data_IF_344354101714
#
_entry.id   IF_344354101714
#
_cell.length_a   1.000
_cell.length_b   1.000
_cell.length_c   1.000
_cell.angle_alpha   90.00
_cell.angle_beta   90.00
_cell.angle_gamma   90.00
#
_symmetry.space_group_name_H-M   'P 1'
#
loop_
_entity.id
_entity.type
_entity.pdbx_description
1 polymer ?
#
# COMPACT_ATOMS: atom_id res chain seq x y z
N UNK A 1 -6.91 10.24 -28.56
CA UNK A 1 -5.90 9.27 -27.56
C UNK A 1 -6.16 9.25 -26.20
N UNK A 2 -7.31 8.22 -25.87
CA UNK A 2 -7.03 8.15 -24.43
C UNK A 2 -6.34 7.00 -24.05
N UNK A 3 -5.28 7.63 -23.24
CA UNK A 3 -3.79 7.15 -22.52
C UNK A 3 -4.48 6.05 -21.89
N UNK A 4 -3.61 4.69 -21.89
CA UNK A 4 -4.07 3.57 -21.21
C UNK A 4 -4.46 3.69 -19.35
N UNK A 5 -3.47 4.86 -19.17
CA UNK A 5 -3.48 4.97 -18.02
C UNK A 5 -4.44 6.05 -17.29
N UNK A 6 -5.94 5.91 -17.78
CA UNK A 6 -7.52 6.84 -17.48
C UNK A 6 -7.83 5.48 -17.79
N UNK A 7 -7.70 4.53 -18.61
CA UNK A 7 -8.99 3.27 -19.08
C UNK A 7 -8.95 2.64 -17.43
N UNK A 8 -7.68 2.01 -17.04
CA UNK A 8 -7.90 1.36 -15.55
C UNK A 8 -8.99 2.17 -14.39
N UNK A 9 -8.72 3.44 -14.58
CA UNK A 9 -9.28 4.33 -13.43
C UNK A 9 -10.60 4.68 -13.29
N UNK A 10 -11.23 4.73 -14.82
CA UNK A 10 -12.52 4.95 -15.52
C UNK A 10 -13.38 3.38 -15.71
N UNK A 11 -12.61 2.54 -15.64
CA UNK A 11 -13.48 1.17 -15.48
C UNK A 11 -13.53 0.87 -14.30
N UNK A 12 -12.66 1.17 -13.20
CA UNK A 12 -13.13 0.75 -11.84
C UNK A 12 -14.21 1.82 -11.46
N UNK A 13 -14.95 2.72 -11.77
CA UNK A 13 -15.37 3.81 -11.84
C UNK A 13 -17.20 3.12 -11.55
N UNK A 14 -17.25 1.73 -12.58
CA UNK A 14 -18.26 1.47 -12.88
C UNK A 14 -19.26 0.63 -11.52
N UNK A 15 -18.61 -0.20 -11.02
CA UNK A 15 -19.27 -0.80 -9.51
C UNK A 15 -18.71 -0.29 -8.24
N UNK A 16 -17.53 0.51 -8.65
CA UNK A 16 -17.06 1.60 -6.95
C UNK A 16 -17.72 2.66 -7.12
N UNK A 17 -17.68 3.35 -5.47
CA UNK A 17 -17.85 4.70 -5.71
C UNK A 17 -16.82 5.21 -5.94
N UNK A 18 -16.62 7.01 -5.98
CA UNK A 18 -15.96 7.91 -6.30
C UNK A 18 -14.99 7.70 -4.80
N UNK A 19 -15.33 7.50 -3.94
CA UNK A 19 -14.77 7.84 -2.29
C UNK A 19 -13.75 5.89 -2.71
N UNK A 20 -14.28 5.23 -3.41
CA UNK A 20 -13.52 4.30 -2.77
C UNK A 20 -12.28 4.08 -3.91
N UNK A 21 -13.07 4.48 -4.75
CA UNK A 21 -11.58 4.67 -5.80
C UNK A 21 -10.85 5.50 -5.38
N UNK A 22 -10.99 7.14 -4.78
CA UNK A 22 -10.00 7.60 -4.37
C UNK A 22 -8.97 7.78 -3.22
N UNK A 23 -9.89 6.77 -2.26
CA UNK A 23 -9.20 6.26 -1.38
C UNK A 23 -8.02 5.07 -1.78
N UNK A 24 -8.50 3.96 -2.54
CA UNK A 24 -7.57 3.09 -3.32
C UNK A 24 -6.46 4.10 -4.04
N UNK A 25 -6.75 4.82 -5.26
CA UNK A 25 -5.55 5.63 -5.81
C UNK A 25 -4.69 6.14 -4.71
N UNK A 26 -4.96 6.95 -3.73
CA UNK A 26 -3.93 7.54 -2.75
C UNK A 26 -3.06 6.86 -2.22
N UNK A 27 -3.49 5.27 -1.69
CA UNK A 27 -3.05 4.18 -0.96
C UNK A 27 -1.64 3.80 -2.03
N UNK A 28 -2.31 3.56 -3.09
CA UNK A 28 -1.60 3.27 -4.76
C UNK A 28 -0.27 4.08 -4.51
N UNK A 29 0.15 5.38 -4.45
CA UNK A 29 0.86 6.59 -4.58
C UNK A 29 1.89 5.60 -3.26
N UNK A 30 1.65 5.28 -2.36
CA UNK A 30 2.58 4.93 -1.50
C UNK A 30 3.24 5.82 -0.82
N UNK A 31 4.34 6.08 -0.38
CA UNK A 31 4.79 7.28 0.31
C UNK A 31 4.52 7.50 1.63
N UNK A 32 3.68 6.35 2.61
CA UNK A 32 3.25 6.25 3.58
C UNK A 32 1.51 7.20 3.39
N UNK A 33 1.39 7.01 2.51
CA UNK A 33 -0.23 7.61 2.33
C UNK A 33 -1.08 6.76 2.46
N UNK A 34 -2.00 6.44 3.33
CA UNK A 34 -2.83 5.65 4.02
C UNK A 34 -4.60 5.47 2.99
N UNK A 35 -4.68 7.18 2.04
CA UNK A 35 -5.87 7.17 2.19
C UNK A 35 -6.21 8.46 1.76
N UNK A 36 -7.42 8.97 1.74
CA UNK A 36 -7.64 10.36 1.75
C UNK A 36 -7.63 10.44 3.16
N UNK A 37 -8.12 10.21 3.95
CA UNK A 37 -7.81 10.66 5.44
C UNK A 37 -6.59 9.58 6.18
N UNK A 38 -6.45 9.88 7.75
CA UNK A 38 -5.07 9.16 8.79
C UNK A 38 -3.51 9.46 7.79
N UNK A 39 -3.47 10.59 7.19
CA UNK A 39 -2.09 10.92 7.02
C UNK A 39 -1.11 11.99 7.55
N UNK A 40 -0.69 11.85 9.00
CA UNK A 40 -0.38 12.06 9.92
C UNK A 40 1.31 12.63 9.10
N UNK A 41 1.66 12.84 8.45
CA UNK A 41 2.89 12.67 8.26
C UNK A 41 2.72 14.10 7.40
N UNK A 42 1.61 14.46 6.69
CA UNK A 42 0.95 15.82 6.04
C UNK A 42 0.67 16.74 7.11
N UNK A 43 0.57 17.61 7.18
CA UNK A 43 0.77 19.04 8.07
C UNK A 43 0.81 20.50 7.26
N UNK A 44 -0.04 21.51 7.42
CA UNK A 44 -0.33 22.39 6.62
C UNK A 44 -0.48 23.71 7.89
N UNK A 45 0.72 24.29 6.99
CA UNK A 45 0.60 25.98 8.09
C UNK A 45 -0.92 26.41 7.77
N UNK A 46 -0.41 27.38 6.73
CA UNK A 46 -1.79 28.32 5.85
C UNK A 46 -2.49 26.95 4.88
N UNK A 47 -3.66 26.78 5.64
CA UNK A 47 -4.16 25.66 4.67
C UNK A 47 -5.48 26.61 3.31
N UNK A 48 -5.32 27.77 3.72
CA UNK A 48 -6.10 28.70 2.70
C UNK A 48 -4.80 28.65 0.88
N UNK A 49 -4.13 29.34 1.49
CA UNK A 49 -2.71 29.27 0.40
C UNK A 49 -2.57 28.17 -0.17
N UNK A 50 -2.59 26.91 0.82
CA UNK A 50 -2.76 25.30 -0.03
C UNK A 50 -3.66 24.94 -1.26
N UNK A 51 -5.06 25.32 -0.48
CA UNK A 51 -6.20 25.41 -1.26
C UNK A 51 -6.07 26.18 -2.83
N UNK A 52 -5.83 27.82 -2.24
CA UNK A 52 -5.49 28.46 -3.32
C UNK A 52 -4.78 28.09 -4.57
N UNK A 53 -3.30 27.59 -4.01
CA UNK A 53 -2.46 27.30 -4.73
C UNK A 53 -1.65 25.84 -5.01
N UNK A 54 -2.82 25.60 -6.48
CA UNK A 54 -2.38 23.65 -6.40
C UNK A 54 -0.90 23.37 -6.43
N UNK A 55 -0.87 22.60 -5.41
CA UNK A 55 -0.36 21.41 -5.41
C UNK A 55 -0.14 19.96 -5.68
N UNK A 56 0.87 19.15 -5.40
CA UNK A 56 0.24 17.36 -5.17
C UNK A 56 -0.23 17.01 -4.27
N UNK A 57 -0.09 17.92 -3.37
CA UNK A 57 -0.63 17.54 -1.40
C UNK A 57 -1.96 18.66 -1.49
N UNK A 58 -2.50 19.18 -2.37
CA UNK A 58 -3.49 19.51 -2.18
C UNK A 58 -4.70 19.31 -1.69
N UNK A 59 -4.85 17.47 -2.52
CA UNK A 59 -5.55 16.94 -2.04
C UNK A 59 -5.98 16.17 -0.19
N UNK A 60 -4.41 16.29 0.03
CA UNK A 60 -4.51 16.06 1.44
C UNK A 60 -4.81 17.06 2.44
N UNK A 61 -4.75 18.62 1.69
CA UNK A 61 -4.67 20.03 2.18
C UNK A 61 -6.42 20.48 1.99
N UNK A 62 -7.30 19.60 1.10
CA UNK A 62 -8.59 19.35 1.44
C UNK A 62 -8.92 18.49 2.78
N UNK A 63 -8.03 17.13 3.14
CA UNK A 63 -8.53 16.09 3.95
C UNK A 63 -8.46 17.27 4.99
N UNK A 64 -7.93 17.78 5.29
CA UNK A 64 -7.43 18.59 6.88
C UNK A 64 -8.27 19.61 6.57
N UNK A 65 -8.58 20.74 5.81
CA UNK A 65 -9.53 21.80 5.64
C UNK A 65 -11.32 20.99 5.98
N UNK A 66 -11.40 19.76 6.04
CA UNK A 66 -12.82 19.42 5.98
C UNK A 66 -12.38 19.17 7.54
N UNK A 67 -11.49 18.31 7.83
CA UNK A 67 -11.35 17.88 9.66
C UNK A 67 -11.33 18.90 10.37
N UNK A 68 -10.76 19.87 9.76
CA UNK A 68 -10.84 21.33 10.64
C UNK A 68 -12.36 21.97 10.50
N UNK A 69 -13.02 21.75 9.72
CA UNK A 69 -15.02 22.33 9.60
C UNK A 69 -14.86 23.50 8.96
N UNK A 70 -14.15 23.15 7.57
CA UNK A 70 -14.27 24.31 6.60
C UNK A 70 -15.39 23.83 6.10
N UNK A 71 -16.43 24.89 5.53
CA UNK A 71 -17.42 24.75 4.28
C UNK A 71 -17.44 23.83 3.43
N UNK A 72 -18.09 22.84 2.33
CA UNK A 72 -18.13 22.90 0.97
C UNK A 72 -17.91 24.18 0.34
N UNK A 73 -18.20 25.41 0.65
CA UNK A 73 -18.28 26.37 0.23
C UNK A 73 -16.98 27.38 0.13
N UNK A 74 -16.34 26.99 1.33
CA UNK A 74 -15.33 28.15 1.70
C UNK A 74 -14.42 27.12 0.59
N UNK A 75 -14.04 25.54 0.51
CA UNK A 75 -12.90 25.53 -0.23
C UNK A 75 -13.53 25.33 -1.75
N UNK A 76 -14.63 25.33 -2.22
CA UNK A 76 -14.47 25.72 -3.76
C UNK A 76 -14.32 27.29 -4.06
N UNK A 77 -14.91 27.87 -3.21
CA UNK A 77 -14.11 29.37 -3.23
C UNK A 77 -12.91 29.48 -3.18
N UNK A 78 -11.89 28.71 -2.66
CA UNK A 78 -10.45 28.86 -2.56
C UNK A 78 -10.01 27.74 -3.83
N UNK A 79 -10.69 26.54 -4.04
CA UNK A 79 -10.12 25.23 -5.18
C UNK A 79 -10.66 25.53 -6.22
N UNK A 80 -11.85 26.32 -6.46
CA UNK A 80 -12.77 26.00 -7.58
C UNK A 80 -12.86 24.42 -8.15
N UNK A 81 -12.94 23.28 -7.10
CA UNK A 81 -13.18 22.50 -7.52
C UNK A 81 -14.87 22.11 -7.06
N UNK A 82 -15.40 21.48 -7.98
CA UNK A 82 -16.67 21.27 -8.63
C UNK A 82 -17.49 20.81 -6.39
N UNK A 83 -17.82 21.31 -6.66
CA UNK A 83 -18.96 20.97 -4.90
C UNK A 83 -19.56 19.12 -4.92
N UNK A 84 -19.90 18.84 -5.58
CA UNK A 84 -20.29 17.24 -5.70
C UNK A 84 -19.07 16.64 -5.49
N UNK A 85 -17.57 16.36 -6.28
CA UNK A 85 -16.48 15.95 -5.83
C UNK A 85 -15.95 16.10 -4.34
N UNK A 86 -16.03 17.37 -3.90
CA UNK A 86 -15.83 18.02 -2.48
C UNK A 86 -16.92 17.19 -1.54
N UNK A 87 -18.23 16.86 -2.10
CA UNK A 87 -19.16 16.43 -0.95
C UNK A 87 -18.98 14.93 -0.55
N UNK A 88 -18.01 14.52 -2.16
CA UNK A 88 -17.71 12.96 -1.61
C UNK A 88 -16.46 13.03 -0.91
N UNK A 89 -15.96 13.97 -1.15
CA UNK A 89 -14.31 13.63 -0.23
C UNK A 89 -15.22 14.17 1.42
N UNK A 90 -15.70 14.87 1.55
CA UNK A 90 -16.52 15.18 2.66
C UNK A 90 -17.48 13.71 3.57
N UNK A 91 -17.81 13.38 2.72
CA UNK A 91 -18.25 11.70 2.92
C UNK A 91 -16.99 10.84 3.74
N UNK A 92 -16.20 10.81 3.53
CA UNK A 92 -14.77 10.29 4.03
C UNK A 92 -14.90 10.62 5.04
N UNK A 93 -14.52 12.11 5.32
CA UNK A 93 -13.91 12.45 6.50
C UNK A 93 -15.38 12.36 7.69
N UNK A 94 -16.56 12.17 7.62
CA UNK A 94 -17.93 12.37 8.43
C UNK A 94 -17.82 10.67 8.49
N UNK A 95 -17.21 9.75 7.85
CA UNK A 95 -17.15 8.16 7.87
C UNK A 95 -15.96 8.01 8.98
N UNK A 96 -15.14 8.78 8.80
CA UNK A 96 -13.38 8.62 9.85
C UNK A 96 -14.61 9.10 11.24
N UNK A 97 -14.98 10.19 11.50
CA UNK A 97 -15.21 10.53 12.38
C UNK A 97 -16.37 9.82 13.16
N UNK A 98 -17.20 8.83 12.21
CA UNK A 98 -18.17 8.16 12.84
C UNK A 98 -17.51 6.66 13.35
N UNK A 99 -16.57 6.29 12.66
CA UNK A 99 -15.42 5.42 13.27
C UNK A 99 -14.50 5.62 14.44
N UNK A 100 -14.30 6.52 14.74
CA UNK A 100 -13.66 7.12 15.77
C UNK A 100 -14.31 7.04 17.07
N UNK A 101 -15.77 7.07 16.57
CA UNK A 101 -16.49 6.81 17.73
C UNK A 101 -16.14 5.60 18.83
N UNK A 102 -15.76 4.88 18.12
CA UNK A 102 -15.34 3.12 18.54
C UNK A 102 -14.53 2.96 19.32
N UNK A 103 -14.01 2.40 20.29
CA UNK A 103 -13.01 2.18 21.46
C UNK A 103 -12.07 0.52 21.07
N UNK A 104 -13.12 -0.49 19.99
CA UNK A 104 -13.13 -1.65 19.60
C UNK A 104 -13.79 -2.43 18.23
N UNK A 105 -13.00 -2.95 17.82
CA UNK A 105 -13.24 -3.75 16.28
C UNK A 105 -14.85 -4.37 16.76
N UNK A 106 -14.71 -5.07 17.88
CA UNK A 106 -15.86 -6.03 18.35
C UNK A 106 -17.26 -5.10 18.73
N UNK A 107 -17.42 -3.45 18.72
CA UNK A 107 -18.35 -2.82 19.05
C UNK A 107 -18.57 -2.47 17.59
N UNK A 108 -18.17 -2.38 16.36
CA UNK A 108 -18.43 -1.67 15.02
C UNK A 108 -19.80 -2.74 14.60
N UNK A 109 -21.21 -2.56 14.70
CA UNK A 109 -22.10 -3.09 13.72
C UNK A 109 -21.72 -3.11 12.35
N UNK A 110 -22.27 -4.85 11.98
CA UNK A 110 -21.76 -4.99 11.17
C UNK A 110 -22.31 -4.34 9.82
N UNK A 111 -23.43 -3.30 9.19
CA UNK A 111 -23.80 -2.62 9.16
C UNK A 111 -22.56 -1.20 8.46
N UNK A 112 -22.03 -0.73 9.76
CA UNK A 112 -21.29 0.51 9.83
C UNK A 112 -19.33 -0.23 9.26
N UNK A 113 -19.41 -1.76 9.75
CA UNK A 113 -18.27 -1.80 9.20
C UNK A 113 -18.02 -2.45 8.21
N UNK A 114 -19.25 -2.81 7.03
CA UNK A 114 -19.78 -2.69 5.41
C UNK A 114 -19.72 -1.67 5.16
N UNK A 115 -20.14 -0.37 5.68
CA UNK A 115 -20.47 1.04 4.95
C UNK A 115 -18.64 1.82 4.83
N UNK A 116 -17.90 1.53 6.16
CA UNK A 116 -16.55 1.62 5.51
C UNK A 116 -15.73 1.18 4.71
N UNK A 117 -15.95 0.08 4.51
CA UNK A 117 -15.38 -0.89 3.39
C UNK A 117 -16.20 -0.54 1.84
N UNK A 118 -17.35 0.02 1.84
CA UNK A 118 -17.63 0.33 0.62
C UNK A 118 -17.34 2.04 0.24
N UNK A 119 -17.07 2.56 1.62
CA UNK A 119 -16.02 4.00 1.52
C UNK A 119 -15.32 4.12 1.08
N UNK A 120 -14.15 2.48 0.86
CA UNK A 120 -12.77 2.60 0.53
C UNK A 120 -12.02 2.38 1.48
N UNK A 121 -12.36 1.98 2.81
CA UNK A 121 -11.58 2.19 4.12
C UNK A 121 -11.60 0.47 3.95
N UNK A 122 -9.41 1.23 4.45
CA UNK A 122 -8.96 -0.48 4.11
C UNK A 122 -9.09 -0.76 5.80
N UNK A 123 -8.84 -2.16 5.66
CA UNK A 123 -8.41 -2.81 7.20
C UNK A 123 -7.41 -1.99 8.07
N UNK A 124 -6.53 -1.65 7.58
CA UNK A 124 -5.34 -0.42 8.17
C UNK A 124 -6.01 1.02 8.84
N UNK A 125 -6.76 1.54 7.92
CA UNK A 125 -7.57 2.53 8.56
C UNK A 125 -8.66 2.17 9.14
N UNK A 126 -9.40 1.89 9.29
CA UNK A 126 -10.43 1.43 10.59
C UNK A 126 -9.69 0.80 11.62
N UNK A 127 -8.45 -0.35 11.53
CA UNK A 127 -7.76 -0.14 13.12
C UNK A 127 -7.56 0.81 13.48
N UNK A 128 -6.67 1.68 12.53
CA UNK A 128 -5.77 3.33 13.39
C UNK A 128 -7.31 3.81 14.12
N UNK A 129 -8.08 3.99 13.15
CA UNK A 129 -9.34 5.23 13.68
C UNK A 129 -10.12 4.39 15.05
N UNK A 130 -10.24 3.69 15.25
CA UNK A 130 -10.65 2.72 16.28
C UNK A 130 -9.80 2.66 17.27
N UNK A 131 -8.93 2.01 17.06
CA UNK A 131 -7.78 1.57 18.18
C UNK A 131 -6.71 2.61 18.58
N UNK A 132 -6.53 3.50 17.55
CA UNK A 132 -5.51 4.36 17.55
C UNK A 132 -4.65 3.94 18.23
N UNK A 133 -3.32 2.79 17.61
CA UNK A 133 -2.08 2.11 19.19
C UNK A 133 -1.15 2.88 18.39
N UNK A 134 -0.23 2.82 18.95
CA UNK A 134 1.32 2.88 18.80
C UNK A 134 1.87 2.24 17.84
N UNK A 135 2.75 2.67 16.74
CA UNK A 135 3.63 1.55 16.06
C UNK A 135 3.21 0.47 15.12
N UNK A 136 3.46 -0.69 14.88
CA UNK A 136 3.57 -2.02 14.29
C UNK A 136 1.76 -2.18 14.05
N UNK A 137 0.88 -1.77 13.39
CA UNK A 137 -0.31 -2.56 13.31
C UNK A 137 -0.73 -3.57 12.83
N UNK A 138 0.46 -4.32 12.41
CA UNK A 138 0.11 -5.50 11.82
C UNK A 138 -1.29 -6.53 12.31
N UNK A 139 -1.09 -6.52 13.71
CA UNK A 139 -2.24 -7.39 14.92
C UNK A 139 -3.53 -6.99 14.82
N UNK A 140 -3.34 -5.10 14.73
CA UNK A 140 -4.84 -4.62 14.64
C UNK A 140 -5.40 -4.79 13.12
N UNK A 141 -4.71 -4.72 12.17
CA UNK A 141 -4.95 -4.67 10.67
C UNK A 141 -6.01 -6.31 10.73
N UNK A 142 -5.16 -7.40 11.13
CA UNK A 142 -5.54 -8.63 11.22
C UNK A 142 -6.84 -8.88 12.41
N UNK A 143 -7.23 -8.16 13.23
CA UNK A 143 -8.02 -8.15 13.91
C UNK A 143 -9.38 -7.45 13.15
N UNK A 144 -9.31 -6.25 12.60
CA UNK A 144 -10.51 -6.07 11.46
C UNK A 144 -10.43 -7.22 10.32
N UNK A 145 -10.05 -7.51 10.18
CA UNK A 145 -9.88 -8.58 9.01
C UNK A 145 -10.63 -9.57 9.53
N UNK A 146 -10.62 -10.48 10.59
CA UNK A 146 -11.08 -11.30 11.08
C UNK A 146 -12.42 -10.84 11.34
N UNK A 147 -12.87 -9.94 12.02
CA UNK A 147 -13.87 -9.20 12.35
C UNK A 147 -14.55 -9.06 10.49
N UNK A 148 -14.31 -8.72 10.24
CA UNK A 148 -15.15 -8.61 8.65
C UNK A 148 -15.52 -10.31 7.93
N UNK A 149 -14.41 -10.52 8.31
CA UNK A 149 -14.78 -12.52 7.51
C UNK A 149 -15.58 -12.81 8.39
N UNK A 150 -15.85 -12.82 9.92
CA UNK A 150 -16.86 -13.21 10.39
C UNK A 150 -17.87 -12.51 10.34
N UNK A 151 -18.56 -11.59 9.83
CA UNK A 151 -19.45 -10.24 9.54
C UNK A 151 -19.93 -10.92 8.07
N UNK A 152 -19.13 -11.81 7.73
CA UNK A 152 -19.77 -12.06 5.75
C UNK A 152 -19.33 -11.05 4.98
N UNK A 153 -18.28 -9.77 5.46
CA UNK A 153 -18.21 -9.26 4.91
C UNK A 153 -16.68 -8.89 4.15
N UNK A 154 -16.68 -9.68 3.09
CA UNK A 154 -15.71 -9.86 1.83
C UNK A 154 -15.90 -9.09 0.39
N UNK A 155 -14.89 -8.44 0.01
CA UNK A 155 -15.08 -7.88 -1.62
C UNK A 155 -15.47 -8.97 -2.88
N UNK A 156 -15.99 -8.36 -2.79
CA UNK A 156 -16.62 -9.04 -4.84
C UNK A 156 -15.43 -9.01 -5.72
N UNK A 157 -15.59 -9.32 -6.62
CA UNK A 157 -14.51 -9.47 -7.67
C UNK A 157 -14.66 -9.36 -9.02
N UNK A 158 -14.46 -8.12 -9.98
CA UNK A 158 -14.87 -7.92 -11.04
C UNK A 158 -14.78 -7.57 -12.17
N UNK A 159 -14.55 -7.98 -13.71
CA UNK A 159 -14.34 -7.57 -14.71
C UNK A 159 -14.29 -6.21 -14.86
N UNK A 160 -12.64 -6.05 -15.30
CA UNK A 160 -12.69 -4.79 -15.89
C UNK A 160 -13.23 -4.82 -17.41
N UNK A 161 -14.33 -3.92 -17.61
CA UNK A 161 -15.01 -4.11 -19.05
C UNK A 161 -14.22 -3.13 -20.22
N UNK A 162 -13.54 -2.76 -21.00
CA UNK A 162 -12.86 -2.32 -21.57
C UNK A 162 -13.71 -1.17 -22.33
N UNK A 163 -14.94 -2.12 -22.90
CA UNK A 163 -15.30 -1.35 -24.07
C UNK A 163 -17.01 -1.46 -23.84
N UNK A 164 -16.62 -0.51 -22.63
CA UNK A 164 -18.09 0.16 -22.20
C UNK A 164 -18.66 -0.80 -21.58
N UNK A 165 -19.11 -1.88 -21.91
CA UNK A 165 -20.62 -3.00 -21.81
C UNK A 165 -20.93 -3.36 -22.88
N UNK A 166 -20.49 -2.46 -24.01
CA UNK A 166 -21.35 -2.61 -25.17
C UNK A 166 -21.05 -4.45 -25.54
N UNK A 167 -20.11 -4.79 -25.27
CA UNK A 167 -19.96 -6.42 -25.57
C UNK A 167 -19.28 -7.24 -23.99
N UNK A 168 -19.56 -8.38 -24.05
CA UNK A 168 -19.29 -9.38 -22.96
C UNK A 168 -17.95 -9.40 -22.66
N UNK A 169 -17.32 -8.57 -22.02
CA UNK A 169 -15.86 -8.89 -21.04
C UNK A 169 -15.35 -10.34 -21.29
N UNK A 170 -14.44 -10.82 -21.53
CA UNK A 170 -13.84 -12.24 -21.64
C UNK A 170 -12.33 -12.02 -21.28
N UNK A 171 -11.80 -10.79 -21.01
CA UNK A 171 -10.70 -10.29 -20.16
C UNK A 171 -10.25 -10.73 -19.34
N UNK A 172 -9.18 -11.11 -18.99
CA UNK A 172 -8.39 -11.68 -17.46
C UNK A 172 -8.34 -10.56 -16.63
N UNK A 173 -8.85 -9.41 -16.47
CA UNK A 173 -8.55 -7.97 -16.01
C UNK A 173 -9.63 -8.06 -14.53
N UNK A 174 -9.13 -7.75 -13.16
CA UNK A 174 -9.99 -8.20 -12.28
C UNK A 174 -9.91 -7.32 -11.68
N UNK A 175 -10.55 -6.73 -10.28
CA UNK A 175 -10.42 -5.71 -9.30
C UNK A 175 -11.70 -6.40 -8.50
N UNK A 176 -11.17 -5.81 -6.97
CA UNK A 176 -11.79 -5.75 -6.12
C UNK A 176 -12.76 -4.81 -5.55
N UNK A 177 -14.01 -5.04 -5.41
CA UNK A 177 -14.52 -3.75 -4.28
C UNK A 177 -15.76 -4.22 -3.47
N UNK A 178 -16.56 -3.47 -2.77
CA UNK A 178 -17.21 -3.69 -1.56
C UNK A 178 -18.75 -3.34 -2.32
N UNK A 179 -18.37 -2.08 -2.85
CA UNK A 179 -20.07 -1.76 -3.42
C UNK A 179 -21.00 -2.40 -3.90
N UNK A 180 -20.35 -3.51 -4.39
CA UNK A 180 -21.52 -4.89 -5.01
C UNK A 180 -20.87 -6.25 -4.51
N UNK A 181 -21.86 -7.25 -4.89
CA UNK A 181 -21.83 -8.77 -4.43
C UNK A 181 -21.60 -9.80 -5.58
N UNK A 182 -20.71 -10.76 -5.43
CA UNK A 182 -20.68 -11.53 -6.49
C UNK A 182 -19.35 -11.74 -6.92
N UNK A 183 -18.55 -12.80 -7.87
CA UNK A 183 -18.22 -12.85 -8.60
C UNK A 183 -18.12 -13.17 -10.40
N UNK A 184 -17.24 -12.05 -10.96
CA UNK A 184 -17.47 -12.71 -12.31
C UNK A 184 -16.50 -13.62 -12.82
N UNK A 185 -15.94 -14.17 -11.83
CA UNK A 185 -15.18 -15.63 -12.07
C UNK A 185 -15.32 -16.74 -11.34
N UNK A 186 -15.31 -17.96 -11.54
CA UNK A 186 -15.02 -18.80 -10.95
C UNK A 186 -13.71 -19.46 -10.25
N UNK A 187 -13.83 -19.58 -9.18
CA UNK A 187 -12.13 -20.05 -8.46
C UNK A 187 -12.62 -21.94 -8.20
N UNK A 188 -11.92 -22.67 -8.63
CA UNK A 188 -12.25 -24.36 -8.51
C UNK A 188 -10.85 -24.52 -7.43
N UNK A 189 -11.74 -24.87 -6.43
CA UNK A 189 -10.64 -25.97 -5.42
C UNK A 189 -9.67 -26.75 -6.24
N UNK A 190 -8.27 -26.73 -6.05
CA UNK A 190 -7.17 -27.55 -6.38
C UNK A 190 -6.74 -27.28 -7.65
N UNK A 191 -7.15 -26.56 -8.25
CA UNK A 191 -6.38 -25.65 -9.31
C UNK A 191 -4.63 -25.43 -9.03
N UNK A 192 -4.26 -25.80 -9.32
CA UNK A 192 -2.36 -25.21 -9.34
C UNK A 192 -1.81 -24.10 -10.16
N UNK A 193 -2.27 -23.55 -9.16
CA UNK A 193 -1.61 -21.56 -9.36
C UNK A 193 -0.88 -21.42 -8.51
N UNK A 194 -0.26 -20.18 -8.96
CA UNK A 194 1.02 -19.04 -8.21
C UNK A 194 0.93 -17.81 -8.27
N UNK A 195 0.70 -17.03 -7.44
CA UNK A 195 0.78 -15.53 -7.48
C UNK A 195 2.10 -14.76 -7.27
N UNK A 196 1.76 -14.02 -8.27
CA UNK A 196 3.01 -13.16 -8.78
C UNK A 196 2.89 -11.52 -8.19
N UNK A 197 3.36 -11.05 -7.10
CA UNK A 197 3.22 -9.72 -6.55
C UNK A 197 4.25 -8.98 -7.60
N UNK A 198 3.65 -7.82 -8.42
CA UNK A 198 3.95 -6.86 -9.46
C UNK A 198 5.02 -5.56 -8.32
N UNK A 199 5.11 -4.50 -9.35
CA UNK A 199 6.16 -3.70 -8.60
C UNK A 199 5.15 -2.28 -8.17
N UNK A 200 4.29 -2.31 -8.72
CA UNK A 200 3.43 -0.93 -8.20
C UNK A 200 4.23 0.09 -9.68
N UNK A 201 3.56 1.12 -9.11
CA UNK A 201 3.88 2.44 -10.03
C UNK A 201 5.47 2.61 -10.17
N UNK A 202 5.95 3.22 -11.10
CA UNK A 202 7.31 3.51 -11.54
C UNK A 202 7.64 4.47 -10.58
N UNK A 203 8.76 4.24 -9.81
CA UNK A 203 9.53 5.46 -8.43
C UNK A 203 10.63 4.52 -8.47
N UNK A 204 11.68 5.77 -7.71
CA UNK A 204 13.07 5.48 -6.84
C UNK A 204 13.23 3.94 -6.02
N UNK A 205 13.42 2.94 -6.55
CA UNK A 205 13.65 1.86 -6.46
C UNK A 205 12.32 0.65 -6.73
N UNK A 206 11.68 1.22 -7.20
CA UNK A 206 10.58 0.08 -8.46
C UNK A 206 10.45 0.95 -9.70
N UNK A 207 11.75 0.29 -10.64
CA UNK A 207 10.89 0.03 -11.92
C UNK A 207 11.18 -0.81 -13.17
N UNK A 208 11.67 -0.81 -14.41
CA UNK A 208 11.18 -1.48 -15.42
C UNK A 208 11.68 -3.47 -15.16
N UNK A 209 13.04 -2.72 -14.56
CA UNK A 209 13.35 -4.25 -14.71
C UNK A 209 12.79 -5.25 -13.40
N UNK A 210 12.23 -5.05 -12.67
CA UNK A 210 11.28 -5.50 -11.92
C UNK A 210 9.89 -6.02 -12.49
N UNK A 211 9.40 -5.34 -13.59
CA UNK A 211 8.32 -5.76 -14.24
C UNK A 211 9.00 -6.93 -15.04
N UNK A 212 10.07 -6.52 -15.63
CA UNK A 212 10.51 -7.57 -16.74
C UNK A 212 11.08 -8.88 -15.74
N UNK A 213 11.02 -8.94 -14.73
CA UNK A 213 11.39 -10.13 -13.81
C UNK A 213 10.44 -10.95 -13.32
N UNK A 214 9.12 -9.85 -12.81
CA UNK A 214 7.52 -10.30 -13.22
C UNK A 214 6.78 -11.02 -13.76
N UNK A 215 7.08 -10.58 -15.34
CA UNK A 215 7.37 -11.34 -16.49
C UNK A 215 7.38 -12.68 -16.78
N UNK A 216 8.62 -12.70 -16.59
CA UNK A 216 9.90 -13.94 -16.53
C UNK A 216 9.03 -14.85 -15.64
N UNK A 217 8.55 -14.29 -14.86
CA UNK A 217 8.20 -15.30 -12.97
C UNK A 217 6.36 -16.30 -13.73
N UNK A 218 5.95 -15.10 -14.24
CA UNK A 218 4.47 -15.66 -14.76
C UNK A 218 4.44 -16.62 -15.99
N UNK A 219 5.82 -16.48 -16.85
CA UNK A 219 5.83 -17.42 -18.10
C UNK A 219 6.28 -18.29 -17.63
N UNK A 220 7.30 -18.45 -16.57
CA UNK A 220 8.11 -19.67 -16.25
C UNK A 220 7.00 -20.42 -15.67
N UNK A 221 6.13 -19.78 -14.53
CA UNK A 221 5.24 -20.49 -14.13
C UNK A 221 3.95 -21.25 -15.10
N UNK A 222 3.62 -20.39 -15.94
CA UNK A 222 2.75 -21.56 -17.16
C UNK A 222 3.27 -22.40 -18.07
N UNK A 223 4.82 -22.07 -17.81
CA UNK A 223 5.04 -23.78 -18.63
C UNK A 223 5.59 -24.45 -18.04
N UNK A 224 5.66 -24.67 -16.66
CA UNK A 224 5.81 -25.63 -15.51
C UNK A 224 4.52 -25.72 -15.44
N UNK A 225 2.93 -25.26 -16.36
CA UNK A 225 1.56 -25.85 -15.90
C UNK A 225 1.06 -25.38 -14.65
N UNK A 226 1.20 -24.41 -14.05
CA UNK A 226 0.42 -23.66 -13.18
C UNK A 226 -0.13 -22.71 -14.05
N UNK A 227 -1.41 -21.88 -13.41
CA UNK A 227 -2.23 -20.89 -13.64
C UNK A 227 -1.29 -19.66 -12.67
N UNK A 228 -1.17 -18.66 -13.90
CA UNK A 228 -0.47 -17.28 -13.07
C UNK A 228 -1.24 -16.76 -12.98
N UNK A 229 -1.27 -15.71 -11.40
CA UNK A 229 -2.35 -15.00 -11.07
C UNK A 229 -0.91 -13.81 -10.48
N UNK A 230 -1.67 -12.33 -11.70
CA UNK A 230 -0.84 -11.21 -11.54
C UNK A 230 -1.60 -10.63 -10.22
N UNK A 231 -0.77 -10.08 -9.26
CA UNK A 231 -1.45 -8.37 -8.50
C UNK A 231 -0.44 -7.53 -8.90
N UNK A 232 -1.11 -6.62 -9.64
CA UNK A 232 0.15 -5.12 -9.72
C UNK A 232 -1.06 -3.85 -10.15
N UNK A 233 -0.64 -2.92 -10.20
CA UNK A 233 -2.11 -1.84 -10.72
C UNK A 233 -1.52 -1.00 -11.44
N UNK A 234 0.09 -1.00 -11.96
CA UNK A 234 0.82 -0.27 -13.36
C UNK A 234 0.40 -0.58 -14.34
N UNK A 235 -0.69 0.56 -15.16
CA UNK A 235 -1.51 0.00 -15.95
C UNK A 235 -0.21 0.20 -17.91
N UNK A 236 0.87 0.72 -17.06
CA UNK A 236 1.97 1.09 -17.92
C UNK A 236 3.14 0.16 -18.24
N UNK A 237 3.17 -1.72 -17.35
CA UNK A 237 3.79 -2.35 -17.09
C UNK A 237 3.47 -3.55 -18.17
N UNK A 238 4.24 -4.26 -18.68
CA UNK A 238 4.24 -5.41 -19.83
C UNK A 238 3.51 -6.96 -18.50
N UNK A 239 3.54 -6.93 -17.05
CA UNK A 239 3.58 -7.73 -16.39
C UNK A 239 1.69 -7.49 -16.56
N UNK A 240 0.70 -6.16 -16.84
CA UNK A 240 -0.16 -6.39 -16.95
C UNK A 240 -0.86 -6.21 -18.30
N UNK A 241 -0.24 -6.49 -19.37
CA UNK A 241 -0.86 -6.98 -20.30
C UNK A 241 -1.68 -8.43 -20.64
N UNK A 242 -2.58 -7.89 -21.05
CA UNK A 242 -3.98 -8.91 -21.30
C UNK A 242 -3.56 -10.23 -21.58
N UNK A 243 -2.53 -10.51 -22.18
CA UNK A 243 -2.18 -12.23 -22.46
C UNK A 243 -0.97 -12.19 -21.95
N UNK A 244 -0.28 -11.45 -20.52
CA UNK A 244 0.79 -12.19 -19.90
C UNK A 244 0.27 -13.27 -18.70
N UNK A 245 -1.32 -13.04 -18.22
CA UNK A 245 -1.18 -14.06 -17.09
C UNK A 245 -2.58 -14.61 -17.72
N UNK A 246 -2.95 -15.90 -16.98
CA UNK A 246 -4.03 -16.32 -16.66
C UNK A 246 -4.95 -15.37 -16.21
N UNK A 247 -4.29 -14.77 -14.90
CA UNK A 247 -5.34 -13.65 -13.76
C UNK A 247 -4.67 -12.59 -13.86
N UNK A 248 -5.45 -11.38 -13.98
CA UNK A 248 -4.48 -10.27 -13.66
C UNK A 248 -5.82 -9.60 -12.31
N UNK A 249 -5.03 -9.29 -11.49
CA UNK A 249 -5.82 -8.49 -10.11
C UNK A 249 -5.34 -6.98 -10.19
N UNK A 250 -5.61 -6.12 -11.08
CA UNK A 250 -5.76 -4.79 -11.23
C UNK A 250 -6.24 -3.82 -9.93
N UNK A 251 -5.27 -4.00 -8.69
CA UNK A 251 -5.53 -4.14 -7.53
C UNK A 251 -4.52 -3.26 -6.72
N UNK A 252 -4.54 -2.94 -5.58
CA UNK A 252 -3.23 -2.53 -4.97
C UNK A 252 -2.86 -3.29 -4.46
N UNK A 253 -1.46 -3.08 -4.32
CA UNK A 253 -0.33 -4.31 -3.18
C UNK A 253 -0.52 -4.09 -2.17
N UNK A 254 -1.23 -3.79 -1.68
CA UNK A 254 -1.46 -4.09 -0.03
C UNK A 254 -1.27 -5.48 0.46
N UNK A 255 -1.52 -5.12 2.29
CA UNK A 255 -1.24 -6.72 3.07
C UNK A 255 -2.97 -7.50 2.74
N UNK A 256 -4.10 -6.44 2.79
CA UNK A 256 -5.10 -6.78 2.74
C UNK A 256 -5.48 -7.56 1.54
N UNK A 257 -5.60 -6.44 0.78
CA UNK A 257 -5.81 -7.02 -0.44
C UNK A 257 -5.05 -8.18 -1.64
N UNK A 258 -3.78 -8.50 -0.92
CA UNK A 258 -3.24 -9.72 -0.87
C UNK A 258 -3.84 -11.40 -0.57
N UNK A 259 -4.04 -11.12 0.49
CA UNK A 259 -4.96 -11.51 1.47
C UNK A 259 -6.21 -11.84 0.99
N UNK A 260 -6.10 -11.49 0.82
CA UNK A 260 -8.07 -11.43 0.06
C UNK A 260 -7.79 -12.50 -1.23
N UNK A 261 -7.12 -11.77 -2.45
CA UNK A 261 -6.79 -12.97 -3.40
C UNK A 261 -6.46 -14.32 -3.47
N UNK A 262 -5.24 -14.39 -1.95
CA UNK A 262 -5.09 -15.62 -1.50
C UNK A 262 -6.32 -16.91 -0.69
N UNK A 263 -6.81 -15.74 -0.24
CA UNK A 263 -8.26 -16.45 0.14
C UNK A 263 -9.14 -17.09 -0.80
N UNK A 264 -9.09 -16.64 -1.95
CA UNK A 264 -10.01 -16.94 -3.29
C UNK A 264 -9.36 -17.46 -4.10
N UNK A 265 -7.83 -17.42 -4.60
CA UNK A 265 -7.46 -18.30 -5.15
C UNK A 265 -6.75 -19.77 -4.67
N UNK A 266 -6.85 -19.78 -3.84
CA UNK A 266 -5.56 -20.95 -2.73
C UNK A 266 -4.57 -21.33 -3.41
N UNK A 267 -3.82 -20.34 -4.01
CA UNK A 267 -2.43 -21.13 -4.86
C UNK A 267 -1.69 -21.75 -3.71
N UNK A 268 -1.00 -22.54 -4.47
CA UNK A 268 0.22 -23.15 -4.07
C UNK A 268 1.99 -22.52 -3.24
N UNK A 269 1.61 -21.34 -3.95
CA UNK A 269 2.07 -19.67 -3.11
C UNK A 269 2.68 -18.98 -3.69
N UNK A 270 3.27 -17.51 -3.06
CA UNK A 270 3.43 -16.56 -3.58
C UNK A 270 4.65 -15.98 -4.12
N UNK A 271 5.60 -15.50 -5.47
CA UNK A 271 6.38 -15.02 -5.56
C UNK A 271 6.62 -13.29 -5.40
N UNK A 272 7.21 -13.19 -4.13
CA UNK A 272 7.27 -11.78 -3.66
C UNK A 272 8.84 -10.92 -4.27
N UNK A 273 9.58 -11.85 -4.93
CA UNK A 273 10.87 -11.40 -4.59
C UNK A 273 11.14 -10.80 -6.13
N UNK A 274 10.26 -11.20 -7.21
CA UNK A 274 10.08 -10.01 -8.30
C UNK A 274 10.06 -9.02 -8.28
N UNK A 275 8.81 -8.40 -7.69
CA UNK A 275 8.23 -7.05 -7.87
C UNK A 275 9.01 -6.01 -6.73
N UNK A 276 10.58 -5.96 -6.26
CA UNK A 276 11.08 -4.99 -5.70
C UNK A 276 10.56 -5.05 -4.33
N UNK A 277 10.85 -3.40 -3.97
CA UNK A 277 10.22 -3.46 -2.17
C UNK A 277 8.96 -3.39 -2.08
N UNK A 278 8.13 -3.08 -2.71
CA UNK A 278 6.44 -3.30 -2.30
C UNK A 278 6.55 -4.65 -2.07
N UNK A 279 6.76 -5.83 -3.15
CA UNK A 279 6.09 -7.06 -2.39
C UNK A 279 7.32 -7.62 -1.20
N UNK A 280 8.19 -7.28 -1.27
CA UNK A 280 9.38 -7.50 -0.42
C UNK A 280 9.11 -6.90 0.94
N UNK A 281 8.62 -5.89 0.99
CA UNK A 281 8.03 -5.31 2.63
C UNK A 281 6.82 -5.98 2.97
N UNK A 282 5.77 -6.92 2.48
CA UNK A 282 5.39 -8.22 2.50
C UNK A 282 5.43 -9.03 2.74
N UNK A 283 6.70 -9.64 2.20
CA UNK A 283 7.13 -11.10 2.86
C UNK A 283 7.26 -11.85 3.95
N UNK A 284 7.45 -10.98 5.11
CA UNK A 284 7.51 -11.37 6.47
C UNK A 284 5.94 -11.07 6.85
N UNK A 285 5.13 -10.50 6.44
CA UNK A 285 3.65 -9.92 6.96
C UNK A 285 2.75 -11.41 6.35
N UNK A 286 3.38 -11.80 5.05
CA UNK A 286 2.81 -13.25 4.75
C UNK A 286 3.00 -14.51 5.38
N UNK A 287 4.64 -14.34 5.37
CA UNK A 287 4.90 -15.84 6.17
C UNK A 287 4.22 -15.86 7.29
N UNK A 288 4.07 -14.57 8.54
CA UNK A 288 3.37 -14.90 9.83
C UNK A 288 2.10 -15.11 9.67
N UNK A 289 1.55 -15.05 8.42
CA UNK A 289 -0.06 -15.69 8.00
C UNK A 289 -0.02 -17.03 7.82
N UNK A 290 1.11 -17.57 7.83
CA UNK A 290 1.76 -18.89 7.41
C UNK A 290 1.04 -18.73 5.52
N UNK A 291 1.39 -18.45 4.93
CA UNK A 291 1.27 -18.19 3.50
C UNK A 291 2.66 -18.49 2.81
N UNK A 292 2.60 -19.43 1.97
CA UNK A 292 3.75 -20.01 1.14
C UNK A 292 4.28 -19.57 0.14
N UNK A 293 5.62 -18.59 0.76
CA UNK A 293 6.47 -17.45 0.04
C UNK A 293 7.45 -18.24 -0.77
N UNK A 294 7.11 -18.42 -2.39
CA UNK A 294 8.28 -19.52 -3.16
C UNK A 294 9.66 -18.62 -3.55
N UNK A 295 10.65 -19.29 -3.94
CA UNK A 295 11.67 -18.38 -3.85
C UNK A 295 12.71 -18.11 -2.61
N UNK A 296 13.25 -17.02 -2.48
CA UNK A 296 13.75 -16.80 -1.18
C UNK A 296 13.21 -16.73 0.04
N UNK A 297 13.47 -17.27 1.02
CA UNK A 297 13.13 -17.20 2.59
C UNK A 297 12.30 -15.76 2.64
N UNK A 298 11.67 -15.94 3.24
CA UNK A 298 11.10 -14.43 3.94
C UNK A 298 11.74 -13.87 4.79
N UNK A 299 12.21 -14.75 5.43
CA UNK A 299 13.61 -14.49 6.95
C UNK A 299 14.85 -14.37 6.38
N UNK A 300 15.34 -14.79 5.06
CA UNK A 300 16.64 -14.34 4.30
C UNK A 300 16.35 -12.80 3.96
N UNK A 301 15.25 -12.60 3.33
CA UNK A 301 14.83 -11.36 2.71
C UNK A 301 14.66 -10.52 3.64
N UNK A 302 14.25 -10.42 4.88
CA UNK A 302 14.49 -9.47 6.38
C UNK A 302 15.61 -9.57 6.62
N UNK A 303 16.29 -10.36 6.77
CA UNK A 303 17.91 -10.22 7.26
C UNK A 303 19.09 -8.97 5.90
N UNK A 304 18.66 -9.43 4.58
CA UNK A 304 19.20 -8.96 3.86
C UNK A 304 18.79 -7.44 3.76
N UNK A 305 17.67 -7.15 3.43
CA UNK A 305 16.69 -5.52 3.58
C UNK A 305 17.08 -5.13 5.06
N UNK A 306 17.13 -5.57 6.13
CA UNK A 306 17.19 -5.28 7.08
C UNK A 306 18.61 -4.89 7.28
N UNK A 307 19.40 -3.45 7.23
CA UNK A 307 20.74 -3.27 7.40
C UNK A 307 21.11 -4.17 9.12
N UNK A 308 20.67 -3.50 10.00
CA UNK A 308 21.16 -3.89 11.40
C UNK A 308 21.21 -5.63 11.04
N UNK A 309 20.59 -6.38 10.50
CA UNK A 309 20.09 -7.91 10.51
C UNK A 309 21.53 -8.25 9.56
N UNK A 310 21.61 -7.87 8.58
CA UNK A 310 22.64 -7.25 7.48
C UNK A 310 23.69 -7.57 8.07
N UNK A 311 24.22 -6.47 8.49
CA UNK A 311 25.74 -6.35 9.45
C UNK A 311 25.98 -7.12 10.27
N UNK A 312 24.88 -8.00 11.28
CA UNK A 312 25.19 -8.73 12.30
C UNK A 312 25.56 -9.98 11.44
N UNK A 313 25.01 -10.27 10.17
CA UNK A 313 25.43 -11.54 9.56
C UNK A 313 26.57 -11.20 9.01
N UNK A 314 27.30 -10.35 8.30
CA UNK A 314 28.33 -10.38 7.69
C UNK A 314 29.56 -10.17 9.16
N UNK A 315 29.38 -9.89 10.07
CA UNK A 315 30.11 -9.95 11.63
C UNK A 315 30.08 -11.70 11.85
N UNK A 316 28.88 -11.97 11.82
CA UNK A 316 29.50 -13.35 12.33
C UNK A 316 29.98 -14.47 11.20
N UNK A 317 29.82 -13.82 9.98
CA UNK A 317 30.60 -14.67 8.88
C UNK A 317 32.11 -14.27 8.68
N UNK A 318 32.43 -12.94 9.64
CA UNK A 318 34.19 -12.89 9.80
C UNK A 318 34.39 -11.73 8.21
N UNK A 319 33.13 -11.08 7.47
CA UNK A 319 33.32 -10.52 6.26
C UNK A 319 33.33 -8.93 7.21
N UNK A 320 34.70 -8.13 6.50
CA UNK A 320 35.05 -7.01 6.75
C UNK A 320 34.05 -6.09 6.38
N UNK A 321 33.90 -5.25 7.28
CA UNK A 321 32.65 -3.98 7.45
C UNK A 321 33.07 -2.55 8.25
N UNK A 322 32.66 -1.34 7.62
CA UNK A 322 33.16 -0.14 8.19
C UNK A 322 32.43 -0.71 10.16
N UNK A 323 32.43 0.30 10.59
CA UNK A 323 32.11 -0.12 12.32
C UNK A 323 30.79 0.65 12.24
N UNK A 324 29.86 -0.20 13.10
CA UNK A 324 28.72 0.24 12.68
C UNK A 324 27.96 0.24 13.62
N UNK A 325 26.98 0.30 14.37
CA UNK A 325 25.90 0.31 15.64
C UNK A 325 24.18 0.69 15.22
N UNK A 326 23.27 0.36 15.92
CA UNK A 326 21.70 0.47 15.65
C UNK A 326 21.81 1.19 16.90
N UNK A 327 21.25 2.44 16.81
CA UNK A 327 21.13 3.54 17.33
C UNK A 327 20.08 4.21 17.75
N UNK A 328 19.33 4.36 19.01
CA UNK A 328 18.27 4.69 19.58
C UNK A 328 17.68 5.82 20.27
N UNK A 329 18.87 6.49 20.41
CA UNK A 329 19.04 7.72 21.82
C UNK A 329 20.38 8.20 21.18
N UNK A 330 19.84 9.71 21.51
CA UNK A 330 21.21 10.89 20.93
C UNK A 330 22.36 10.31 22.04
N UNK A 331 22.47 9.68 23.15
CA UNK A 331 23.55 9.21 23.95
C UNK A 331 23.85 8.08 23.87
N UNK A 332 23.22 6.89 23.22
CA UNK A 332 24.12 5.88 21.80
C UNK A 332 25.17 6.22 20.82
N UNK A 333 24.68 7.35 20.23
CA UNK A 333 25.28 7.99 19.14
C UNK A 333 26.46 9.06 19.77
N UNK A 334 26.78 9.84 20.72
CA UNK A 334 27.80 10.11 21.48
C UNK A 334 28.44 8.56 21.94
N UNK A 335 28.21 7.87 22.10
CA UNK A 335 29.34 7.01 22.77
C UNK A 335 29.87 6.01 21.76
N UNK A 336 28.82 5.81 20.50
CA UNK A 336 29.34 5.69 19.29
C UNK A 336 30.39 6.27 18.84
N UNK A 337 30.23 7.56 18.83
CA UNK A 337 31.06 8.39 17.74
C UNK A 337 32.44 8.79 19.08
N UNK A 338 32.55 8.81 20.24
CA UNK A 338 33.37 8.92 20.96
C UNK A 338 34.41 7.39 21.03
N UNK A 339 33.79 6.68 20.31
CA UNK A 339 34.56 5.02 20.25
C UNK A 339 35.50 5.24 18.46
N UNK A 340 34.04 5.68 17.79
CA UNK A 340 34.70 5.54 16.41
C UNK A 340 35.30 6.77 16.00
N UNK A 341 35.30 8.03 15.80
CA UNK A 341 35.60 9.66 16.11
C UNK A 341 34.71 9.61 14.59
N UNK A 342 35.19 11.21 14.17
CA UNK A 342 34.17 11.67 13.05
C UNK A 342 34.92 11.37 11.64
N UNK A 343 34.58 11.19 10.62
CA UNK A 343 33.31 11.22 10.39
C UNK A 343 32.30 10.25 10.48
N UNK A 344 30.97 10.12 10.87
CA UNK A 344 29.97 9.29 10.52
C UNK A 344 29.17 9.50 10.11
N UNK A 345 28.62 8.08 9.47
CA UNK A 345 27.16 8.11 8.29
C UNK A 345 26.10 7.70 9.06
N UNK A 346 25.35 8.72 9.34
CA UNK A 346 23.59 8.73 10.51
C UNK A 346 22.78 8.12 8.75
N UNK A 347 22.15 6.99 8.91
CA UNK A 347 21.22 6.23 7.87
C UNK A 347 19.93 5.91 8.90
N UNK A 348 18.94 6.49 8.39
CA UNK A 348 17.63 4.93 8.87
C UNK A 348 17.63 3.59 8.26
N UNK A 349 17.13 3.00 8.99
CA UNK A 349 17.10 1.86 8.83
C UNK A 349 16.73 1.10 7.42
N UNK A 350 15.03 2.20 6.95
CA UNK A 350 14.50 1.25 6.07
C UNK A 350 14.49 2.38 4.60
N UNK A 351 15.73 3.29 4.51
CA UNK A 351 15.37 4.17 3.31
C UNK A 351 16.07 3.73 2.04
N UNK A 352 15.57 4.09 0.84
CA UNK A 352 16.18 3.68 -0.60
C UNK A 352 16.61 5.08 -1.14
N UNK A 353 17.51 4.93 -1.76
CA UNK A 353 18.32 5.67 -2.32
C UNK A 353 18.98 7.01 -1.62
N UNK A 354 19.77 6.99 -0.61
CA UNK A 354 20.23 7.62 0.32
C UNK A 354 19.17 8.84 0.87
N UNK A 355 18.17 8.81 0.71
CA UNK A 355 17.06 9.67 1.19
C UNK A 355 17.45 10.27 2.86
N UNK A 356 17.54 11.02 3.82
CA UNK A 356 17.35 11.22 5.19
C UNK A 356 19.05 10.58 5.56
N UNK A 357 19.75 10.15 4.53
CA UNK A 357 21.18 9.82 5.17
C UNK A 357 22.39 11.29 4.99
N UNK A 358 22.96 11.50 5.98
CA UNK A 358 23.67 12.39 6.65
C UNK A 358 24.96 12.07 6.92
N UNK A 359 26.12 12.68 7.04
CA UNK A 359 27.27 12.40 7.03
C UNK A 359 27.54 13.27 7.92
N UNK A 360 27.68 13.04 9.31
CA UNK A 360 28.21 14.37 10.11
C UNK A 360 29.53 14.15 10.90
N UNK A 361 30.26 15.50 10.44
CA UNK A 361 31.18 15.62 10.58
C UNK A 361 32.09 16.13 11.84
N UNK A 362 30.48 16.65 12.86
CA UNK A 362 30.94 17.18 13.90
C UNK A 362 29.27 17.17 15.05
N UNK A 363 29.39 17.06 16.46
CA UNK A 363 28.19 17.05 17.12
C UNK A 363 27.03 17.86 16.84
N UNK A 364 27.30 18.96 15.97
CA UNK A 364 25.74 19.73 15.49
C UNK A 364 25.10 19.28 14.39
N UNK A 365 25.63 18.65 13.61
CA UNK A 365 24.84 17.44 12.77
C UNK A 365 23.63 16.64 12.88
N UNK A 366 24.25 15.95 13.70
CA UNK A 366 23.14 14.16 14.07
C UNK A 366 22.07 15.02 15.14
N UNK A 367 21.88 16.55 15.52
CA UNK A 367 21.17 17.38 16.71
C UNK A 367 20.57 18.48 16.09
N UNK A 368 20.70 18.78 14.54
CA UNK A 368 19.78 19.37 13.55
C UNK A 368 18.75 18.66 13.68
N UNK A 369 17.28 19.16 13.69
CA UNK A 369 16.58 18.89 12.78
C UNK A 369 16.50 17.98 11.67
N UNK A 370 15.85 16.92 11.12
CA UNK A 370 15.78 16.50 9.92
C UNK A 370 15.10 17.52 8.81
N UNK A 371 15.34 17.81 8.08
CA UNK A 371 14.64 18.73 6.74
C UNK A 371 13.11 18.05 6.58
N UNK A 372 12.83 16.89 7.26
CA UNK A 372 11.64 16.98 6.97
C UNK A 372 10.67 16.63 8.18
N UNK A 373 11.53 17.03 9.72
CA UNK A 373 10.44 17.26 10.44
C UNK A 373 9.72 18.65 10.73
#
# INVERSE_FOLDING_TARGET
>A
EIRLSLVGSEMCIRDSSFEEIIQKGLRMIGQGMHGFVGNDSVEFEDLDHELAHPTDLRVFAIAQALEKGYTIDRIFELTKIDPWFLGKLKNIVDYKNKLSQYNKVEDIPADVLREAKVLGFSDFQIARFVLNPEGNMEKENLMVRARRKELGILPAVKRINTVASEHPELTNYLYMTYAVQGYDVNYYKNEKSVVVLGSGAYRIGSSVEFDWCSVNAIQTARKLGYKSIMINYNPETVSTDYDMCDRLYFDELSFERVLDVIDLEQPRGVIVSVGGQIPNNLAMKLYRQSVPVLGTSPVSIDRAENRNKFSAMLDQLGIDQPAWQELTSLEDVKGFVEKVGYPVLVRPSYVLSGAAMNVCYDCLLYTSPSPRD
#
